data_IF_964998503522
#
_entry.id   IF_964998503522
#
_cell.length_a   1.000
_cell.length_b   1.000
_cell.length_c   1.000
_cell.angle_alpha   90.00
_cell.angle_beta   90.00
_cell.angle_gamma   90.00
#
_symmetry.space_group_name_H-M   'P 1'
#
loop_
_entity.id
_entity.type
_entity.pdbx_description
1 polymer ?
#
# COMPACT_ATOMS: atom_id res chain seq x y z
N UNK A 1 23.92 -7.75 2.66
CA UNK A 1 23.17 -6.82 2.60
C UNK A 1 22.46 -6.87 1.03
N UNK A 2 21.09 -6.22 1.08
CA UNK A 2 20.45 -6.11 -0.24
C UNK A 2 20.35 -4.14 0.02
N UNK A 3 20.69 -3.30 -0.82
CA UNK A 3 20.46 -2.89 -0.81
C UNK A 3 19.15 -1.59 -1.58
N UNK A 4 18.42 -1.21 -0.59
CA UNK A 4 17.43 -0.46 -0.82
C UNK A 4 17.33 1.05 -1.75
N UNK A 5 18.51 1.26 -2.32
CA UNK A 5 18.73 2.36 -3.10
C UNK A 5 19.55 1.75 -3.85
N UNK A 6 20.00 2.76 -5.15
CA UNK A 6 21.14 3.14 -5.41
C UNK A 6 22.34 3.00 -4.88
N UNK A 7 23.59 1.89 -5.93
CA UNK A 7 24.81 1.76 -4.70
C UNK A 7 25.80 2.54 -5.75
N UNK A 8 25.73 3.48 -6.68
CA UNK A 8 26.09 4.14 -6.78
C UNK A 8 26.93 5.15 -5.96
N UNK A 9 28.76 5.07 -5.99
CA UNK A 9 29.01 6.57 -5.28
C UNK A 9 29.46 5.98 -3.80
N UNK A 10 29.10 4.33 -3.80
CA UNK A 10 29.68 3.77 -2.31
C UNK A 10 31.31 3.08 -3.00
N UNK A 11 31.78 3.15 -1.67
CA UNK A 11 33.25 3.54 -1.74
C UNK A 11 33.76 2.37 -0.77
N UNK A 12 34.90 1.53 -0.70
CA UNK A 12 35.07 0.58 -0.16
C UNK A 12 35.91 1.07 1.54
N UNK A 13 35.27 0.98 2.80
CA UNK A 13 35.60 1.28 3.86
C UNK A 13 34.89 2.34 4.19
N UNK A 14 33.84 2.40 3.44
CA UNK A 14 32.93 3.66 4.04
C UNK A 14 32.26 3.19 5.55
N UNK A 15 31.61 3.57 6.24
CA UNK A 15 30.84 3.70 7.65
C UNK A 15 29.91 3.24 7.34
N UNK A 16 29.51 2.42 8.06
CA UNK A 16 28.07 1.53 8.31
C UNK A 16 27.18 1.31 9.83
N UNK A 17 25.94 2.13 10.08
CA UNK A 17 25.75 1.70 11.49
C UNK A 17 24.82 1.10 11.50
N UNK A 18 24.75 0.17 12.24
CA UNK A 18 23.61 -0.88 12.52
C UNK A 18 22.23 -0.17 13.77
N UNK A 19 21.07 -0.02 12.95
CA UNK A 19 19.94 0.45 13.60
C UNK A 19 19.82 -1.03 14.92
N UNK A 20 20.43 -1.95 14.86
CA UNK A 20 19.53 -2.95 15.52
C UNK A 20 17.88 -3.23 15.77
N UNK A 21 17.63 -3.09 14.76
CA UNK A 21 16.08 -3.50 14.31
C UNK A 21 16.24 -3.68 12.77
N UNK A 22 14.84 -4.24 12.15
CA UNK A 22 14.93 -4.55 10.73
C UNK A 22 14.06 -3.35 10.18
N UNK A 23 14.05 -3.06 9.23
CA UNK A 23 13.27 -2.04 8.25
C UNK A 23 12.01 -1.67 9.46
N UNK A 24 11.81 -0.38 9.48
CA UNK A 24 10.49 -0.03 10.56
C UNK A 24 10.24 1.45 9.64
N UNK A 25 8.79 1.04 9.53
CA UNK A 25 8.04 2.22 8.76
C UNK A 25 6.63 2.93 9.49
N UNK A 26 6.67 3.64 9.27
CA UNK A 26 5.58 4.48 10.39
C UNK A 26 3.80 3.56 9.54
N UNK A 27 3.00 4.31 10.80
CA UNK A 27 1.75 3.28 10.74
C UNK A 27 0.88 3.78 11.34
N UNK A 28 -0.56 3.90 11.49
CA UNK A 28 -1.59 4.36 12.20
C UNK A 28 -2.60 5.32 10.97
N UNK A 29 -3.19 6.33 11.13
CA UNK A 29 -4.67 6.91 10.69
C UNK A 29 -3.77 8.15 10.14
N UNK A 30 -2.52 8.48 10.47
CA UNK A 30 -1.50 9.75 10.29
C UNK A 30 -1.39 9.66 8.74
N UNK A 31 -1.36 8.10 7.96
CA UNK A 31 -0.86 7.75 6.77
C UNK A 31 -2.03 8.12 5.47
N UNK A 32 -3.04 7.79 5.79
CA UNK A 32 -4.36 8.06 5.42
C UNK A 32 -4.32 9.34 4.61
N UNK A 33 -3.91 8.93 3.11
CA UNK A 33 -3.89 9.96 2.09
C UNK A 33 -2.21 10.33 1.46
N UNK A 34 -1.12 10.12 2.33
CA UNK A 34 -0.39 9.77 2.37
C UNK A 34 0.66 9.18 1.50
N UNK A 35 1.59 9.24 0.61
CA UNK A 35 2.51 8.12 -0.09
C UNK A 35 3.58 7.88 0.53
N UNK A 36 4.13 6.75 0.74
CA UNK A 36 5.83 6.41 1.68
C UNK A 36 6.33 5.19 0.45
N UNK A 37 7.56 5.79 0.50
CA UNK A 37 8.58 4.71 -0.04
C UNK A 37 8.86 3.54 1.05
N UNK A 38 9.51 2.46 0.17
CA UNK A 38 9.46 1.05 0.98
C UNK A 38 10.30 0.99 2.04
N UNK A 39 10.77 2.17 2.94
CA UNK A 39 12.01 2.58 3.80
C UNK A 39 11.13 3.60 4.53
N UNK A 40 9.79 3.44 4.55
CA UNK A 40 8.79 4.49 5.13
C UNK A 40 9.08 6.28 5.39
N UNK A 41 9.99 6.87 4.06
CA UNK A 41 9.54 7.56 4.21
C UNK A 41 8.84 8.54 3.61
N UNK A 42 8.36 9.65 3.49
CA UNK A 42 7.01 10.61 2.89
C UNK A 42 7.80 10.76 1.13
N UNK A 43 7.32 10.52 0.45
CA UNK A 43 7.29 10.85 -0.99
C UNK A 43 6.32 11.82 -1.91
N UNK A 44 5.20 12.30 -1.09
CA UNK A 44 4.58 12.99 -1.44
C UNK A 44 4.81 14.67 -1.62
N UNK A 45 5.89 15.02 -0.81
CA UNK A 45 6.05 17.13 -0.47
C UNK A 45 5.07 17.08 0.52
N UNK A 46 4.18 16.49 1.49
CA UNK A 46 3.27 17.15 2.13
C UNK A 46 4.20 17.10 3.30
N UNK A 47 5.00 17.27 3.80
CA UNK A 47 5.90 17.16 5.03
C UNK A 47 6.05 15.78 5.60
N UNK A 48 6.36 15.51 6.94
CA UNK A 48 6.42 14.63 7.86
C UNK A 48 4.87 13.64 7.76
N UNK A 49 5.03 12.97 8.13
CA UNK A 49 4.20 11.98 8.63
C UNK A 49 3.19 11.89 9.65
N UNK A 50 2.66 12.58 10.57
CA UNK A 50 2.04 12.79 12.26
C UNK A 50 1.45 11.78 12.93
N UNK A 51 1.31 11.64 13.94
CA UNK A 51 0.85 10.74 14.87
C UNK A 51 1.28 9.28 14.77
N UNK A 52 2.16 8.65 14.30
CA UNK A 52 2.82 7.47 13.81
C UNK A 52 3.45 6.83 14.82
N UNK A 53 2.71 5.67 15.58
CA UNK A 53 3.80 4.06 15.71
C UNK A 53 4.37 3.60 14.79
N UNK A 54 6.27 3.51 14.70
CA UNK A 54 6.66 2.42 14.27
C UNK A 54 6.67 1.22 14.05
N UNK A 55 6.79 0.67 13.09
CA UNK A 55 6.36 -1.10 12.90
C UNK A 55 7.34 -1.65 11.86
N UNK A 56 8.46 -3.07 12.60
CA UNK A 56 8.75 -3.63 11.39
C UNK A 56 8.18 -3.75 10.67
N UNK A 57 8.50 -4.24 9.29
CA UNK A 57 8.05 -4.63 8.16
C UNK A 57 7.94 -6.33 8.13
N UNK A 58 9.11 -6.79 9.30
CA UNK A 58 8.93 -8.10 9.00
C UNK A 58 8.25 -8.51 10.13
N UNK A 59 7.22 -9.18 10.83
CA UNK A 59 6.33 -9.99 11.55
C UNK A 59 6.01 -11.51 11.13
N UNK A 60 5.93 -12.20 12.02
CA UNK A 60 5.38 -13.67 11.55
C UNK A 60 3.39 -13.47 11.53
N UNK A 61 3.50 -14.27 10.20
CA UNK A 61 1.79 -14.41 10.26
C UNK A 61 0.82 -14.89 11.57
N UNK A 62 -0.31 -14.38 11.14
CA UNK A 62 -1.09 -15.17 12.97
C UNK A 62 -1.10 -16.28 12.84
N UNK A 63 -1.10 -16.72 14.09
CA UNK A 63 -1.03 -18.07 14.46
C UNK A 63 -2.25 -18.54 13.95
N UNK A 64 -2.45 -20.34 14.41
CA UNK A 64 -3.43 -21.00 13.53
C UNK A 64 -4.89 -20.29 14.80
N UNK A 65 -4.37 -20.19 16.03
CA UNK A 65 -5.53 -20.03 16.81
C UNK A 65 -6.40 -18.45 16.70
N UNK A 66 -5.70 -17.69 15.95
CA UNK A 66 -5.91 -16.24 15.41
C UNK A 66 -7.00 -16.10 14.34
N UNK A 67 -6.66 -17.43 13.79
CA UNK A 67 -7.67 -17.35 12.21
C UNK A 67 -8.70 -17.51 12.66
N UNK A 68 -10.13 -16.68 11.81
CA UNK A 68 -11.31 -16.97 12.26
C UNK A 68 -11.74 -17.71 11.29
N UNK A 69 -12.65 -18.91 11.35
CA UNK A 69 -13.24 -19.51 10.31
C UNK A 69 -15.00 -19.14 9.40
N UNK A 70 -15.06 -18.20 9.66
CA UNK A 70 -16.12 -17.57 9.46
C UNK A 70 -16.13 -17.12 8.10
N UNK A 71 -17.00 -17.79 7.27
CA UNK A 71 -17.45 -17.16 5.60
C UNK A 71 -18.57 -16.35 5.97
N UNK A 72 -17.68 -14.84 5.60
CA UNK A 72 -18.87 -13.60 5.15
C UNK A 72 -18.45 -13.54 4.13
N UNK A 73 -19.20 -13.14 3.46
CA UNK A 73 -19.82 -11.99 1.47
C UNK A 73 -19.11 -10.73 1.94
N UNK A 74 -18.36 -10.13 1.04
CA UNK A 74 -17.97 -8.96 1.37
C UNK A 74 -18.99 -8.47 -0.11
N UNK A 75 -19.56 -7.67 -0.22
CA UNK A 75 -20.32 -6.87 -1.03
C UNK A 75 -19.47 -5.51 -1.76
N UNK A 76 -19.40 -5.90 -3.01
CA UNK A 76 -18.75 -5.02 -4.06
C UNK A 76 -18.98 -3.93 -4.75
N UNK A 77 -20.45 -3.75 -4.72
CA UNK A 77 -21.32 -2.89 -5.61
C UNK A 77 -21.50 -3.04 -6.76
N UNK A 78 -20.48 -4.26 -7.65
CA UNK A 78 -20.10 -4.30 -8.78
C UNK A 78 -20.54 -5.64 -9.33
N UNK A 79 -21.86 -5.63 -10.18
CA UNK A 79 -22.73 -6.63 -10.49
C UNK A 79 -22.21 -7.88 -10.15
N UNK A 80 -21.36 -7.54 -11.69
CA UNK A 80 -20.61 -9.40 -12.37
C UNK A 80 -19.78 -9.66 -11.05
N UNK A 81 -19.34 -9.35 -10.29
CA UNK A 81 -18.40 -9.52 -8.96
C UNK A 81 -19.42 -10.16 -8.14
N UNK A 82 -19.96 -9.20 -7.38
CA UNK A 82 -21.58 -10.13 -6.13
C UNK A 82 -22.03 -11.00 -6.99
N UNK A 83 -22.48 -11.26 -8.55
CA UNK A 83 -23.71 -12.22 -8.79
C UNK A 83 -22.43 -13.53 -9.10
N UNK A 84 -21.82 -13.66 -9.68
CA UNK A 84 -20.14 -14.18 -10.43
C UNK A 84 -19.22 -14.76 -9.68
N UNK A 85 -18.87 -13.92 -8.78
CA UNK A 85 -17.54 -14.59 -8.52
C UNK A 85 -17.44 -13.57 -6.64
N UNK A 86 -18.00 -13.71 -5.79
CA UNK A 86 -18.67 -12.51 -5.11
C UNK A 86 -17.30 -12.92 -4.15
N UNK A 87 -16.89 -11.73 -3.32
CA UNK A 87 -15.95 -11.93 -2.78
C UNK A 87 -15.90 -12.17 -0.81
N UNK A 88 -14.76 -13.01 -0.78
CA UNK A 88 -15.22 -13.28 0.71
C UNK A 88 -14.30 -11.98 1.79
N UNK A 89 -15.01 -12.14 2.90
CA UNK A 89 -14.22 -10.55 3.41
C UNK A 89 -12.98 -11.24 4.58
N UNK A 90 -12.07 -10.92 4.31
CA UNK A 90 -11.07 -11.64 4.75
C UNK A 90 -10.23 -12.34 4.19
N UNK A 91 -10.67 -12.48 2.73
CA UNK A 91 -10.25 -13.21 1.52
C UNK A 91 -9.05 -12.65 1.03
N UNK A 92 -8.50 -13.12 0.24
CA UNK A 92 -7.32 -13.07 -0.55
C UNK A 92 -7.88 -12.85 -2.70
N UNK A 93 -7.72 -11.92 -3.16
CA UNK A 93 -8.61 -11.85 -4.45
C UNK A 93 -7.34 -11.62 -5.36
N UNK A 94 -7.85 -12.53 -6.44
CA UNK A 94 -6.52 -12.22 -7.87
C UNK A 94 -7.29 -11.55 -8.87
N UNK A 95 -6.86 -10.29 -9.78
CA UNK A 95 -7.00 -9.68 -10.30
C UNK A 95 -6.23 -10.22 -11.77
N UNK A 96 -6.86 -11.05 -12.40
CA UNK A 96 -5.86 -10.91 -13.55
C UNK A 96 -6.37 -10.76 -15.15
N UNK A 97 -5.33 -10.04 -15.87
CA UNK A 97 -5.27 -10.08 -16.96
C UNK A 97 -4.71 -8.79 -17.49
N UNK A 98 -4.71 -8.78 -19.05
CA UNK A 98 -3.37 -7.96 -20.09
C UNK A 98 -3.50 -6.35 -19.36
N UNK A 99 -2.78 -5.85 -20.25
CA UNK A 99 -2.33 -4.38 -20.17
C UNK A 99 -3.58 -3.75 -20.61
N UNK A 100 -4.07 -3.07 -20.14
CA UNK A 100 -5.07 -1.98 -20.55
C UNK A 100 -6.24 -2.52 -20.95
N UNK A 101 -6.90 -3.48 -19.57
CA UNK A 101 -8.14 -4.08 -19.67
C UNK A 101 -8.75 -3.36 -18.32
N UNK A 102 -8.83 -2.75 -17.77
CA UNK A 102 -8.70 -2.09 -16.81
C UNK A 102 -8.73 -2.16 -15.52
N UNK A 103 -7.74 -3.02 -15.19
CA UNK A 103 -7.58 -3.34 -14.11
C UNK A 103 -7.61 -2.13 -12.84
N UNK A 104 -6.95 -1.21 -13.21
CA UNK A 104 -6.90 -0.21 -12.13
C UNK A 104 -7.99 0.56 -11.71
N UNK A 105 -8.83 0.52 -12.62
CA UNK A 105 -9.92 1.42 -12.57
C UNK A 105 -11.06 0.58 -11.77
N UNK A 106 -10.63 -0.99 -12.07
CA UNK A 106 -11.46 -1.83 -11.05
C UNK A 106 -11.22 -1.45 -10.14
N UNK A 107 -10.04 -1.75 -9.73
CA UNK A 107 -9.19 -1.12 -7.71
C UNK A 107 -9.70 -0.11 -7.62
N UNK A 108 -9.43 0.76 -8.31
CA UNK A 108 -10.43 2.40 -7.86
C UNK A 108 -11.42 2.15 -7.18
N UNK A 109 -12.09 1.27 -8.41
CA UNK A 109 -13.96 1.50 -7.42
C UNK A 109 -14.33 0.18 -6.90
N UNK A 110 -13.06 0.09 -6.63
CA UNK A 110 -13.46 -1.01 -5.13
C UNK A 110 -13.13 -0.46 -3.84
N UNK A 111 -11.95 0.30 -3.89
CA UNK A 111 -12.00 1.05 -2.78
C UNK A 111 -12.95 1.93 -2.79
N UNK A 112 -13.50 2.79 -3.64
CA UNK A 112 -14.66 3.64 -3.57
C UNK A 112 -15.62 3.30 -2.47
N UNK A 113 -16.16 2.57 -3.22
CA UNK A 113 -16.94 1.56 -3.06
C UNK A 113 -16.86 0.35 -1.44
N UNK A 114 -15.85 0.13 -1.09
CA UNK A 114 -15.65 -0.28 0.54
C UNK A 114 -15.51 0.79 1.23
N UNK A 115 -14.74 2.27 0.97
CA UNK A 115 -14.35 3.13 1.92
C UNK A 115 -16.07 4.15 2.21
N UNK A 116 -16.72 3.83 0.59
CA UNK A 116 -18.39 4.16 1.54
C UNK A 116 -19.53 3.36 2.13
N UNK A 117 -19.37 2.67 1.86
CA UNK A 117 -20.32 1.40 2.27
C UNK A 117 -20.20 0.87 4.06
N UNK A 118 -18.45 0.24 3.96
CA UNK A 118 -18.08 -0.27 4.69
C UNK A 118 -17.28 0.65 6.03
N UNK A 119 -17.12 1.46 6.00
CA UNK A 119 -16.17 2.63 6.53
C UNK A 119 -14.99 1.93 6.70
N UNK A 120 -14.10 1.48 5.89
CA UNK A 120 -12.75 1.22 5.98
C UNK A 120 -11.95 2.02 5.26
N UNK A 121 -10.35 1.77 6.12
CA UNK A 121 -9.22 2.04 5.68
C UNK A 121 -9.26 0.94 4.20
N UNK A 122 -8.36 1.66 3.26
CA UNK A 122 -7.59 1.05 2.16
C UNK A 122 -6.02 1.36 2.17
N UNK A 123 -5.08 0.60 2.10
CA UNK A 123 -3.96 0.73 1.53
C UNK A 123 -3.72 -0.04 0.19
N UNK A 124 -2.83 1.01 -0.90
CA UNK A 124 -2.68 0.78 -1.99
C UNK A 124 -0.93 0.27 -2.29
N UNK A 125 -0.64 -0.58 -2.10
CA UNK A 125 0.81 -1.02 -2.45
C UNK A 125 1.13 -1.35 -4.37
N UNK A 126 1.82 -0.53 -4.44
CA UNK A 126 2.19 -0.43 -5.83
C UNK A 126 3.59 -0.79 -6.01
N UNK A 127 3.48 -2.30 -6.55
CA UNK A 127 5.12 -2.97 -6.21
C UNK A 127 4.88 -3.14 -7.52
N UNK A 128 6.17 -2.22 -8.38
CA UNK A 128 7.05 -2.22 -9.50
C UNK A 128 6.18 -1.92 -10.65
N UNK A 129 5.27 -1.23 -10.03
CA UNK A 129 4.12 -0.61 -10.95
C UNK A 129 4.57 0.75 -11.72
N UNK A 130 4.63 1.69 -12.99
CA UNK A 130 5.05 2.09 -13.39
C UNK A 130 4.81 3.94 -12.80
N UNK A 131 5.74 4.58 -12.72
CA UNK A 131 5.21 5.84 -11.98
C UNK A 131 4.31 6.65 -12.34
N UNK A 132 4.14 6.75 -13.76
CA UNK A 132 3.33 7.29 -14.19
C UNK A 132 1.62 6.99 -13.70
N UNK A 133 1.49 5.51 -13.65
CA UNK A 133 0.36 4.70 -12.89
C UNK A 133 -0.49 5.50 -11.64
N UNK A 134 1.07 5.26 -11.12
CA UNK A 134 1.47 5.73 -9.79
C UNK A 134 0.55 7.38 -9.38
N UNK A 135 1.04 8.15 -10.44
CA UNK A 135 0.92 9.35 -10.19
C UNK A 135 -0.87 9.59 -10.65
N UNK A 136 -1.17 9.00 -11.82
CA UNK A 136 -2.55 8.97 -12.08
C UNK A 136 -3.37 8.67 -10.58
N UNK A 137 -3.51 7.55 -10.81
CA UNK A 137 -4.03 7.17 -9.16
C UNK A 137 -4.31 8.15 -8.11
N UNK A 138 -2.99 9.16 -7.92
CA UNK A 138 -2.97 9.56 -6.84
C UNK A 138 -4.09 10.56 -6.94
N UNK A 139 -4.19 11.35 -7.71
CA UNK A 139 -4.38 12.45 -8.24
C UNK A 139 -5.87 11.79 -8.87
N UNK A 140 -6.08 10.94 -9.01
CA UNK A 140 -7.75 10.44 -9.30
C UNK A 140 -7.96 10.01 -7.86
N UNK A 141 -7.42 9.87 -7.00
CA UNK A 141 -8.02 9.89 -5.76
C UNK A 141 -8.93 10.93 -4.91
N UNK A 142 -7.47 11.74 -5.44
CA UNK A 142 -8.18 13.40 -5.00
C UNK A 142 -9.49 13.66 -5.42
N UNK A 143 -9.08 13.95 -6.83
CA UNK A 143 -10.61 14.26 -7.66
C UNK A 143 -11.68 12.92 -7.34
N UNK A 144 -11.65 12.09 -6.88
CA UNK A 144 -13.09 11.48 -6.89
C UNK A 144 -13.13 11.31 -5.23
N UNK A 145 -12.19 12.23 -4.61
CA UNK A 145 -12.62 12.62 -2.95
C UNK A 145 -12.28 11.40 -2.12
N UNK A 146 -11.85 10.22 -2.84
CA UNK A 146 -11.11 8.89 -1.83
C UNK A 146 -10.48 9.66 -1.10
N UNK A 147 -9.26 10.51 -1.74
CA UNK A 147 -7.85 10.91 -0.43
C UNK A 147 -8.23 13.13 -0.45
N UNK A 148 -8.19 13.41 0.45
CA UNK A 148 -7.60 14.75 0.31
C UNK A 148 -6.26 15.36 -0.18
N UNK A 149 -6.37 16.26 -0.30
CA UNK A 149 -4.78 16.98 -1.22
C UNK A 149 -4.05 16.85 0.09
N UNK A 150 -2.90 16.57 0.05
CA UNK A 150 -2.09 16.51 1.41
C UNK A 150 -2.14 15.51 2.19
N UNK A 151 -3.24 14.73 2.29
CA UNK A 151 -3.73 13.64 3.15
C UNK A 151 -4.29 13.98 4.51
N UNK A 152 -4.74 13.43 5.27
CA UNK A 152 -5.52 13.57 6.37
C UNK A 152 -6.53 13.35 7.21
N UNK A 153 -7.36 14.09 7.54
CA UNK A 153 -8.78 13.54 8.41
C UNK A 153 -9.45 13.38 6.77
N UNK A 154 -10.24 12.51 6.43
CA UNK A 154 -11.22 12.50 5.87
C UNK A 154 -10.56 11.61 4.61
N UNK A 155 -9.05 11.66 4.40
CA UNK A 155 -8.97 10.41 3.16
C UNK A 155 -9.14 9.33 4.11
N UNK A 156 -9.25 7.90 2.91
CA UNK A 156 -9.64 6.58 3.13
C UNK A 156 -8.12 6.04 2.34
N UNK A 157 -7.18 6.17 1.38
CA UNK A 157 -6.38 5.24 1.46
C UNK A 157 -5.24 6.03 1.76
N UNK A 158 -4.16 4.92 1.85
CA UNK A 158 -2.67 4.96 2.18
C UNK A 158 -1.96 4.64 0.75
N UNK A 159 -1.10 5.37 0.30
CA UNK A 159 -0.19 4.75 -0.40
C UNK A 159 1.10 4.56 -0.23
N UNK A 160 1.62 3.28 -0.96
CA UNK A 160 2.59 2.95 -0.96
C UNK A 160 3.96 2.49 -2.13
N UNK A 161 4.61 3.10 -2.16
CA UNK A 161 5.25 3.05 -3.70
C UNK A 161 6.45 2.82 -3.65
N UNK A 162 6.65 1.45 -4.43
CA UNK A 162 8.06 0.80 -4.81
C UNK A 162 8.01 0.68 -6.17
N UNK A 163 8.43 1.61 -7.16
CA UNK A 163 7.94 1.52 -8.73
C UNK A 163 9.22 1.15 -9.38
N UNK A 164 9.10 0.72 -10.68
CA UNK A 164 9.93 0.20 -11.81
C UNK A 164 11.38 0.57 -12.00
N UNK A 165 11.24 2.15 -11.17
CA UNK A 165 12.74 3.27 -11.14
C UNK A 165 13.32 2.43 -10.41
N UNK A 166 13.02 1.79 -8.91
CA UNK A 166 13.55 1.53 -7.78
C UNK A 166 14.64 0.41 -8.01
N UNK A 167 15.39 -0.03 -7.23
CA UNK A 167 15.96 -1.23 -7.15
C UNK A 167 15.39 -2.88 -6.75
N UNK A 168 15.67 -3.72 -7.20
CA UNK A 168 15.09 -5.02 -6.94
C UNK A 168 14.64 -4.90 -5.56
N UNK A 169 15.71 -4.62 -4.56
CA UNK A 169 15.60 -4.76 -3.00
C UNK A 169 14.81 -4.02 -2.58
N UNK A 170 14.22 -3.12 -3.30
CA UNK A 170 12.95 -1.94 -2.84
C UNK A 170 11.79 -2.78 -3.19
N UNK A 171 11.86 -2.83 -4.48
CA UNK A 171 10.69 -3.79 -5.51
C UNK A 171 10.62 -5.42 -4.19
N UNK A 172 11.19 -5.58 -3.84
CA UNK A 172 11.23 -6.79 -3.45
C UNK A 172 10.39 -7.03 -1.66
N UNK A 173 10.77 -5.49 -1.09
CA UNK A 173 10.10 -5.01 0.15
C UNK A 173 9.22 -4.72 0.24
N UNK A 174 7.97 -3.32 -0.61
CA UNK A 174 7.55 -2.92 -0.62
C UNK A 174 6.13 -3.35 0.04
N UNK A 175 6.04 -4.88 -0.70
CA UNK A 175 4.67 -5.45 -0.39
C UNK A 175 4.37 -5.48 0.93
N UNK A 176 5.45 -5.85 1.52
CA UNK A 176 5.52 -5.76 3.68
C UNK A 176 5.54 -4.56 3.83
N UNK A 177 5.87 -3.73 3.24
CA UNK A 177 5.94 -2.21 3.59
C UNK A 177 4.21 -1.94 4.02
N UNK A 178 3.67 -2.19 2.81
CA UNK A 178 2.14 -2.02 2.31
C UNK A 178 1.40 -2.90 3.64
N UNK A 179 1.85 -4.19 3.61
CA UNK A 179 0.96 -5.15 4.73
C UNK A 179 1.43 -4.51 6.04
N UNK A 180 2.37 -4.26 6.38
CA UNK A 180 2.33 -3.53 7.58
C UNK A 180 1.26 -2.03 7.83
N UNK A 181 1.43 -1.41 6.72
CA UNK A 181 0.59 0.08 6.97
C UNK A 181 -1.29 -0.38 6.94
N UNK A 182 -1.43 -1.77 6.51
CA UNK A 182 -2.53 -2.45 6.29
C UNK A 182 -3.11 -3.17 8.09
#
# INVERSE_FOLDING_TARGET
>A
CIAMDSTEGLVRGQDVYDTGAPITVPVGPGMLGRIINVIGEPVDEAGPVDGIEMRSIHQPAPTYVEQSTEAQILVTGIKVLDLLAPYARGGKIGLFGGAGVGKTVLIQELINNVAKAHGGFSVFAGVGERTREGNDLYHEFIESGVNKQGGGEGSKAALVYGQMNEPPGARARVGLTGLTVA
#
